data_IF_252200968087
#
_entry.id   IF_252200968087
#
_cell.length_a   1.000
_cell.length_b   1.000
_cell.length_c   1.000
_cell.angle_alpha   90.00
_cell.angle_beta   90.00
_cell.angle_gamma   90.00
#
_symmetry.space_group_name_H-M   'P 1'
#
loop_
_entity.id
_entity.type
_entity.pdbx_description
1 polymer ?
#
# COMPACT_ATOMS: atom_id res chain seq x y z
N UNK A 1 -19.31 15.39 63.84
CA UNK A 1 -19.37 14.15 64.50
C UNK A 1 -18.71 13.28 63.29
N UNK A 2 -17.20 12.78 63.31
CA UNK A 2 -16.58 11.33 64.11
C UNK A 2 -17.11 10.35 63.01
N UNK A 3 -15.81 10.11 62.45
CA UNK A 3 -15.68 8.49 62.37
C UNK A 3 -16.05 7.90 61.43
N UNK A 4 -15.10 6.89 60.55
CA UNK A 4 -14.27 5.88 60.62
C UNK A 4 -13.33 5.06 59.68
N UNK A 5 -12.48 5.18 59.34
CA UNK A 5 -11.52 4.57 58.65
C UNK A 5 -11.51 3.10 59.00
N UNK A 6 -10.97 2.38 58.12
CA UNK A 6 -10.60 1.02 58.11
C UNK A 6 -9.95 0.69 57.17
N UNK A 7 -8.48 0.58 57.57
CA UNK A 7 -7.25 0.30 56.60
C UNK A 7 -7.65 -1.62 56.66
N UNK A 8 -7.18 -1.97 55.53
CA UNK A 8 -6.99 -3.35 55.18
C UNK A 8 -5.68 -3.78 54.91
N UNK A 9 -4.60 -4.34 55.81
CA UNK A 9 -3.49 -4.54 55.59
C UNK A 9 -3.57 -6.30 55.24
N UNK A 10 -3.18 -6.27 53.29
CA UNK A 10 -2.89 -7.70 53.44
C UNK A 10 -1.91 -8.04 53.26
N UNK A 11 -1.35 -9.11 54.08
CA UNK A 11 0.46 -9.59 54.42
C UNK A 11 0.63 -10.44 53.28
N UNK A 12 1.81 -10.42 52.71
CA UNK A 12 2.13 -11.28 51.65
C UNK A 12 3.15 -12.08 52.47
N UNK A 13 2.85 -13.85 52.76
CA UNK A 13 3.31 -14.73 52.88
C UNK A 13 4.42 -15.38 51.38
N UNK A 14 5.79 -15.02 51.51
CA UNK A 14 6.50 -15.25 51.06
C UNK A 14 6.82 -16.80 50.94
N UNK A 15 6.59 -17.64 49.84
CA UNK A 15 7.26 -19.41 50.57
C UNK A 15 8.49 -19.07 49.53
N UNK A 16 9.63 -19.90 50.12
CA UNK A 16 11.20 -20.10 49.31
C UNK A 16 11.24 -21.65 49.15
N UNK A 17 10.86 -21.57 48.32
CA UNK A 17 10.95 -23.33 48.02
C UNK A 17 12.53 -23.46 47.33
N UNK A 18 13.49 -23.99 47.95
CA UNK A 18 14.37 -24.48 47.48
C UNK A 18 14.82 -25.75 46.59
N UNK A 19 15.35 -25.76 45.46
CA UNK A 19 15.45 -26.96 44.78
C UNK A 19 16.71 -26.72 44.63
N UNK A 20 17.60 -27.79 45.30
CA UNK A 20 19.18 -27.62 44.90
C UNK A 20 19.14 -28.84 43.09
N UNK A 21 19.89 -28.22 42.57
CA UNK A 21 20.48 -28.96 41.46
C UNK A 21 21.25 -29.80 41.97
N UNK A 22 21.72 -31.22 40.95
CA UNK A 22 23.27 -30.93 41.13
C UNK A 22 23.55 -31.25 40.19
N UNK A 23 24.67 -30.53 39.60
CA UNK A 23 25.24 -30.77 38.23
C UNK A 23 25.97 -32.01 38.30
N UNK A 24 25.42 -33.08 37.62
CA UNK A 24 26.75 -33.46 36.78
C UNK A 24 27.24 -33.63 36.00
N UNK A 25 29.05 -33.22 36.10
CA UNK A 25 29.80 -33.23 34.87
C UNK A 25 29.97 -34.70 34.53
N UNK A 26 29.90 -34.28 32.79
CA UNK A 26 30.07 -35.48 32.36
C UNK A 26 31.05 -34.57 31.13
N UNK A 27 32.38 -35.31 31.53
CA UNK A 27 33.01 -34.71 30.32
C UNK A 27 33.31 -35.52 29.24
N UNK A 28 33.16 -35.47 27.81
CA UNK A 28 33.21 -36.30 26.95
C UNK A 28 34.19 -35.53 25.36
N UNK A 29 35.38 -35.68 25.45
CA UNK A 29 36.01 -35.12 24.59
C UNK A 29 35.73 -36.13 23.00
N UNK A 30 35.14 -35.35 22.68
CA UNK A 30 34.69 -35.49 21.23
C UNK A 30 35.77 -34.99 20.21
N UNK A 31 36.48 -35.23 19.22
CA UNK A 31 37.31 -34.77 17.78
C UNK A 31 36.25 -34.41 16.94
N UNK A 32 36.75 -32.90 16.84
CA UNK A 32 35.85 -32.25 15.83
C UNK A 32 36.11 -32.92 14.03
N UNK A 33 35.02 -33.52 13.84
CA UNK A 33 35.41 -33.54 12.05
C UNK A 33 34.88 -32.10 11.64
N UNK A 34 35.26 -32.22 10.23
CA UNK A 34 35.17 -30.52 9.75
C UNK A 34 33.31 -30.96 9.27
N UNK A 35 32.46 -30.05 9.35
CA UNK A 35 32.15 -30.18 8.55
C UNK A 35 31.64 -30.13 7.20
N UNK A 36 31.67 -30.96 6.11
CA UNK A 36 31.64 -30.75 4.63
C UNK A 36 30.48 -29.71 5.03
N UNK A 37 30.65 -28.73 4.20
CA UNK A 37 29.74 -28.19 3.47
C UNK A 37 29.05 -28.39 2.29
N UNK A 38 27.61 -28.92 2.18
CA UNK A 38 27.14 -29.43 1.21
C UNK A 38 27.34 -28.46 0.07
N UNK A 39 28.03 -28.52 -1.08
CA UNK A 39 28.13 -28.47 -2.27
C UNK A 39 27.70 -29.32 -3.11
N UNK A 40 26.54 -28.94 -3.22
CA UNK A 40 25.31 -29.54 -4.31
C UNK A 40 23.99 -28.88 -4.29
N UNK A 41 24.11 -27.62 -4.89
CA UNK A 41 22.50 -26.81 -4.91
C UNK A 41 21.54 -28.19 -5.95
N UNK A 42 21.26 -29.03 -5.41
CA UNK A 42 19.58 -29.45 -6.03
C UNK A 42 18.96 -28.74 -6.08
N UNK A 43 19.39 -28.30 -7.80
CA UNK A 43 17.99 -27.46 -8.54
C UNK A 43 16.89 -28.15 -7.73
N UNK A 44 16.10 -26.98 -7.15
CA UNK A 44 14.47 -27.70 -6.81
C UNK A 44 13.86 -27.82 -8.37
N UNK A 45 13.98 -28.93 -9.07
CA UNK A 45 12.95 -28.97 -10.13
C UNK A 45 11.65 -29.01 -9.37
N UNK A 46 10.91 -28.02 -9.93
CA UNK A 46 9.55 -27.24 -9.93
C UNK A 46 9.15 -28.53 -10.09
N UNK A 47 8.25 -28.95 -8.71
CA UNK A 47 7.48 -29.95 -9.16
C UNK A 47 6.06 -29.38 -10.01
N UNK A 48 6.34 -30.55 -11.04
CA UNK A 48 5.39 -30.71 -12.48
C UNK A 48 3.69 -30.67 -11.68
N UNK A 49 3.54 -29.54 -10.89
CA UNK A 49 2.00 -29.47 -10.57
C UNK A 49 1.38 -29.51 -12.07
N UNK A 50 -0.10 -29.52 -12.05
CA UNK A 50 -1.17 -29.73 -12.67
C UNK A 50 -1.15 -28.49 -13.57
N UNK A 51 -0.46 -27.83 -14.98
CA UNK A 51 -1.25 -26.74 -15.35
C UNK A 51 -2.32 -26.17 -14.41
N UNK A 52 -2.30 -24.91 -14.21
CA UNK A 52 -3.42 -24.04 -13.86
C UNK A 52 -4.58 -24.20 -14.68
N UNK A 53 -5.74 -24.50 -14.72
CA UNK A 53 -6.87 -24.46 -15.40
C UNK A 53 -7.86 -23.72 -15.53
N UNK A 54 -7.50 -22.65 -14.19
CA UNK A 54 -8.35 -21.35 -13.88
C UNK A 54 -8.18 -20.34 -14.55
N UNK A 55 -9.02 -19.60 -14.85
CA UNK A 55 -9.01 -18.02 -15.19
C UNK A 55 -9.53 -17.06 -14.78
N UNK A 56 -8.40 -15.73 -14.72
CA UNK A 56 -8.97 -14.80 -13.23
C UNK A 56 -9.37 -13.91 -14.13
N UNK A 57 -9.77 -13.06 -13.96
CA UNK A 57 -10.02 -11.39 -14.15
C UNK A 57 -9.43 -10.24 -13.05
N UNK A 58 -9.05 -8.90 -13.93
CA UNK A 58 -8.08 -8.27 -13.35
C UNK A 58 -8.86 -6.58 -13.90
N UNK A 59 -9.69 -6.20 -12.66
CA UNK A 59 -10.64 -4.85 -12.92
C UNK A 59 -9.81 -3.87 -12.49
N UNK A 60 -9.68 -2.98 -12.93
CA UNK A 60 -9.55 -2.03 -11.96
C UNK A 60 -10.07 -0.14 -12.41
N UNK A 61 -10.05 0.36 -11.08
CA UNK A 61 -10.47 1.89 -11.54
C UNK A 61 -8.57 2.54 -12.28
N UNK A 62 -7.88 2.24 -12.40
CA UNK A 62 -6.35 2.53 -12.85
C UNK A 62 -6.68 2.95 -14.03
N UNK A 63 -5.38 3.66 -14.39
CA UNK A 63 -4.91 4.21 -16.09
C UNK A 63 -3.58 3.19 -16.66
N UNK A 64 -3.05 3.52 -17.53
CA UNK A 64 -1.61 2.58 -18.39
C UNK A 64 -0.82 3.83 -17.36
N UNK A 65 -0.95 4.24 -16.59
CA UNK A 65 0.26 4.96 -15.81
C UNK A 65 1.56 4.15 -15.29
N UNK A 66 2.14 4.92 -14.82
CA UNK A 66 3.82 4.24 -14.11
C UNK A 66 3.07 3.13 -12.71
N UNK A 67 1.90 3.64 -11.89
CA UNK A 67 1.30 2.84 -11.06
C UNK A 67 0.79 1.44 -11.29
N UNK A 68 -0.02 1.71 -12.49
CA UNK A 68 -1.18 0.69 -12.82
C UNK A 68 0.30 -0.54 -13.38
N UNK A 69 0.89 0.33 -14.43
CA UNK A 69 1.60 -0.78 -15.33
C UNK A 69 1.71 -1.91 -14.70
N UNK A 70 2.66 -1.57 -13.23
CA UNK A 70 3.73 -2.40 -12.57
C UNK A 70 2.40 -3.40 -11.53
N UNK A 71 1.44 -2.98 -11.34
CA UNK A 71 0.11 -3.75 -10.85
C UNK A 71 0.04 -4.83 -12.06
N UNK A 72 -0.52 -4.46 -13.06
CA UNK A 72 -0.49 -5.72 -14.18
C UNK A 72 0.26 -6.27 -14.49
N UNK A 73 1.39 -5.70 -14.68
CA UNK A 73 2.83 -6.50 -14.46
C UNK A 73 2.62 -7.74 -13.51
N UNK A 74 2.79 -7.26 -12.08
CA UNK A 74 2.28 -8.38 -11.70
C UNK A 74 1.29 -9.78 -11.36
N UNK A 75 0.59 -8.99 -11.87
CA UNK A 75 -0.58 -9.94 -12.08
C UNK A 75 -0.73 -11.02 -13.48
N UNK A 76 0.15 -10.58 -14.33
CA UNK A 76 0.49 -11.26 -15.76
C UNK A 76 1.27 -12.12 -15.13
N UNK A 77 3.10 -11.69 -14.23
CA UNK A 77 3.41 -12.54 -14.33
C UNK A 77 3.39 -13.80 -13.38
N UNK A 78 2.36 -13.48 -12.03
CA UNK A 78 1.73 -14.44 -11.25
C UNK A 78 1.11 -15.52 -12.06
N UNK A 79 0.03 -15.03 -12.88
CA UNK A 79 -0.60 -15.98 -13.87
C UNK A 79 0.41 -16.67 -14.69
N UNK A 80 0.96 -15.96 -15.17
CA UNK A 80 2.21 -17.25 -15.58
C UNK A 80 3.01 -17.99 -15.01
N UNK A 81 3.89 -17.45 -14.33
CA UNK A 81 4.64 -18.59 -13.15
C UNK A 81 3.69 -19.57 -12.37
N UNK A 82 1.74 -19.41 -12.21
CA UNK A 82 1.56 -20.66 -11.47
C UNK A 82 0.88 -21.70 -13.45
N UNK A 83 1.08 -21.06 -14.49
CA UNK A 83 0.44 -21.52 -15.53
C UNK A 83 -1.09 -21.22 -15.43
N UNK A 84 -1.68 -20.27 -15.03
CA UNK A 84 -2.95 -19.65 -15.01
C UNK A 84 -2.91 -18.97 -16.19
N UNK A 85 -4.17 -18.68 -16.34
CA UNK A 85 -5.18 -17.82 -17.94
C UNK A 85 -5.59 -16.16 -17.37
N UNK A 86 -5.21 -15.24 -17.49
CA UNK A 86 -5.95 -13.93 -17.47
C UNK A 86 -6.92 -13.76 -18.69
N UNK A 87 -8.38 -13.81 -18.01
CA UNK A 87 -9.20 -13.21 -19.39
C UNK A 87 -9.39 -11.69 -19.76
N UNK A 88 -8.97 -11.08 -18.25
CA UNK A 88 -8.93 -9.49 -18.70
C UNK A 88 -8.00 -9.01 -17.85
N UNK A 89 -7.70 -8.03 -18.28
CA UNK A 89 -6.30 -7.34 -17.32
C UNK A 89 -6.78 -5.68 -17.62
N UNK A 90 -7.90 -5.10 -16.81
CA UNK A 90 -8.62 -4.06 -17.08
C UNK A 90 -8.86 -2.74 -16.78
N UNK A 91 -8.26 -1.19 -16.73
CA UNK A 91 -8.09 -0.41 -15.86
C UNK A 91 -9.44 0.77 -16.73
N UNK A 92 -10.26 1.16 -15.86
CA UNK A 92 -11.14 1.82 -16.52
C UNK A 92 -10.90 3.46 -16.67
N UNK A 93 -9.79 4.12 -16.15
CA UNK A 93 -9.39 5.65 -16.23
C UNK A 93 -8.75 5.37 -17.66
N UNK A 94 -9.38 5.92 -18.52
CA UNK A 94 -8.69 6.70 -19.94
C UNK A 94 -8.05 7.41 -19.99
N UNK A 95 -7.37 7.40 -20.77
CA UNK A 95 -6.12 8.80 -21.03
C UNK A 95 -7.45 10.12 -21.37
N UNK A 96 -6.89 11.00 -20.94
CA UNK A 96 -7.65 12.59 -21.36
C UNK A 96 -8.73 12.99 -19.93
N UNK A 97 -9.66 11.48 -19.47
CA UNK A 97 -10.20 11.70 -18.40
C UNK A 97 -9.92 11.78 -16.78
N UNK A 98 -10.53 13.26 -16.25
CA UNK A 98 -10.00 13.83 -14.83
C UNK A 98 -10.36 12.47 -13.70
N UNK A 99 -11.30 11.70 -14.22
CA UNK A 99 -11.78 10.18 -12.88
C UNK A 99 -11.66 9.13 -13.62
N UNK A 100 -11.25 8.05 -12.95
CA UNK A 100 -12.14 6.61 -13.08
C UNK A 100 -13.32 6.76 -13.87
N UNK A 101 -13.57 5.64 -14.67
CA UNK A 101 -15.01 5.50 -14.80
C UNK A 101 -15.44 4.19 -14.67
N UNK A 102 -16.20 4.51 -12.88
CA UNK A 102 -16.84 3.83 -11.99
C UNK A 102 -17.64 2.64 -12.41
N UNK A 103 -18.30 3.78 -13.77
CA UNK A 103 -19.73 2.93 -14.35
C UNK A 103 -19.16 1.85 -15.65
N UNK A 104 -18.00 1.84 -15.73
CA UNK A 104 -17.35 1.28 -16.93
C UNK A 104 -16.47 0.08 -16.28
N UNK A 105 -15.93 0.41 -14.89
CA UNK A 105 -14.90 -0.44 -14.29
C UNK A 105 -16.44 -1.52 -13.63
N UNK A 106 -17.13 -0.79 -13.14
CA UNK A 106 -18.45 -1.89 -12.83
C UNK A 106 -19.38 -2.87 -14.44
N UNK A 107 -19.32 -2.36 -15.01
CA UNK A 107 -19.53 -3.12 -16.34
C UNK A 107 -18.92 -4.24 -16.80
N UNK A 108 -17.44 -4.13 -16.59
CA UNK A 108 -16.49 -4.97 -16.79
C UNK A 108 -16.37 -5.78 -15.89
N UNK A 109 -16.90 -5.66 -14.92
CA UNK A 109 -17.31 -7.01 -13.52
C UNK A 109 -18.36 -7.55 -13.98
N UNK A 110 -19.39 -7.01 -14.48
CA UNK A 110 -20.61 -8.06 -15.02
C UNK A 110 -20.26 -8.75 -16.28
N UNK A 111 -19.30 -8.22 -17.01
CA UNK A 111 -19.21 -9.08 -18.25
C UNK A 111 -18.42 -10.30 -17.75
N UNK A 112 -17.35 -10.25 -16.31
CA UNK A 112 -16.23 -10.86 -16.14
C UNK A 112 -17.09 -11.95 -15.51
N UNK A 113 -18.20 -11.72 -14.91
CA UNK A 113 -19.22 -12.93 -14.03
C UNK A 113 -20.17 -13.48 -15.11
N UNK A 114 -20.65 -12.82 -16.57
CA UNK A 114 -21.11 -13.53 -17.46
C UNK A 114 -20.12 -14.66 -18.09
N UNK A 115 -19.04 -13.96 -17.91
CA UNK A 115 -18.33 -15.14 -18.86
C UNK A 115 -17.60 -16.35 -18.10
N UNK A 116 -18.22 -16.53 -16.63
CA UNK A 116 -17.95 -17.66 -15.36
C UNK A 116 -16.71 -17.50 -15.77
N UNK A 117 -15.38 -16.60 -15.07
CA UNK A 117 -14.61 -16.46 -14.83
C UNK A 117 -14.11 -16.98 -13.27
N UNK A 118 -13.13 -17.83 -13.14
CA UNK A 118 -13.04 -18.61 -12.24
C UNK A 118 -12.44 -18.16 -10.72
N UNK A 119 -12.30 -16.72 -10.85
CA UNK A 119 -12.31 -15.58 -9.64
C UNK A 119 -11.92 -14.33 -10.22
N UNK A 120 -12.12 -12.87 -9.18
CA UNK A 120 -11.96 -11.69 -9.79
C UNK A 120 -10.66 -11.20 -8.86
N UNK A 121 -10.16 -10.14 -9.20
CA UNK A 121 -9.23 -9.55 -8.83
C UNK A 121 -9.48 -7.97 -8.72
N UNK A 122 -10.16 -7.36 -7.83
CA UNK A 122 -10.99 -5.90 -8.15
C UNK A 122 -10.42 -4.44 -7.66
N UNK A 123 -10.23 -3.54 -7.72
CA UNK A 123 -9.98 -2.52 -7.35
C UNK A 123 -11.23 -1.54 -6.93
N UNK A 124 -11.93 -1.86 -5.41
CA UNK A 124 -13.49 -1.05 -5.53
C UNK A 124 -13.43 0.24 -5.41
N UNK A 125 -12.89 0.89 -6.07
CA UNK A 125 -12.72 2.28 -5.90
C UNK A 125 -14.26 3.06 -5.49
N UNK A 126 -15.41 3.01 -6.15
CA UNK A 126 -16.76 3.28 -6.06
C UNK A 126 -17.19 2.30 -4.84
N UNK A 127 -17.40 2.08 -3.86
CA UNK A 127 -18.22 0.61 -3.11
C UNK A 127 -19.83 0.87 -2.98
N UNK A 128 -20.04 2.15 -3.24
CA UNK A 128 -21.77 2.23 -3.38
C UNK A 128 -22.16 1.43 -4.47
N UNK A 129 -21.47 1.57 -5.53
CA UNK A 129 -21.59 1.35 -7.27
C UNK A 129 -21.29 -0.29 -6.96
N UNK A 130 -19.77 -0.65 -6.58
CA UNK A 130 -19.72 -1.57 -6.91
C UNK A 130 -20.09 -3.16 -5.67
N UNK A 131 -20.02 -2.73 -4.68
CA UNK A 131 -20.05 -3.69 -3.55
C UNK A 131 -21.79 -4.57 -4.22
N UNK A 132 -22.55 -4.26 -4.53
CA UNK A 132 -23.90 -4.90 -5.18
C UNK A 132 -23.14 -6.68 -5.98
N UNK A 133 -22.19 -5.48 -6.93
CA UNK A 133 -22.20 -6.34 -8.30
C UNK A 133 -20.89 -7.90 -7.72
N UNK A 134 -20.14 -7.08 -6.84
CA UNK A 134 -19.35 -8.26 -6.26
C UNK A 134 -19.93 -9.22 -5.05
N UNK A 135 -21.01 -8.80 -4.69
CA UNK A 135 -21.14 -9.58 -3.56
C UNK A 135 -22.62 -10.50 -4.47
N UNK A 136 -22.86 -9.97 -5.67
CA UNK A 136 -23.53 -11.20 -6.35
C UNK A 136 -22.25 -12.20 -6.98
N UNK A 137 -21.37 -11.51 -7.06
CA UNK A 137 -20.22 -12.43 -7.98
C UNK A 137 -19.97 -13.83 -6.83
N UNK A 138 -19.48 -13.95 -5.78
CA UNK A 138 -19.34 -14.18 -4.63
C UNK A 138 -20.56 -15.47 -4.29
N UNK A 139 -21.92 -14.44 -3.88
CA UNK A 139 -22.59 -15.01 -4.26
C UNK A 139 -23.13 -16.39 -5.47
N UNK A 140 -22.70 -15.96 -6.58
CA UNK A 140 -22.28 -17.31 -7.57
C UNK A 140 -21.08 -17.96 -7.41
N UNK A 141 -20.69 -17.91 -6.26
CA UNK A 141 -19.58 -19.18 -6.22
C UNK A 141 -17.90 -18.44 -6.83
N UNK A 142 -18.34 -17.09 -6.97
CA UNK A 142 -16.79 -16.37 -7.68
C UNK A 142 -16.11 -16.00 -6.75
N UNK A 143 -15.04 -16.11 -6.19
CA UNK A 143 -14.02 -16.03 -5.60
C UNK A 143 -13.69 -14.07 -5.76
N UNK A 144 -13.83 -13.59 -4.81
CA UNK A 144 -13.09 -12.12 -5.14
C UNK A 144 -11.70 -11.60 -4.34
N UNK A 145 -11.00 -10.99 -4.46
CA UNK A 145 -10.10 -10.42 -3.76
C UNK A 145 -9.94 -8.91 -4.71
N UNK A 146 -9.72 -8.40 -3.32
CA UNK A 146 -9.77 -7.02 -3.64
C UNK A 146 -8.73 -6.38 -3.78
N UNK A 147 -8.10 -5.29 -4.33
CA UNK A 147 -6.92 -4.71 -4.38
C UNK A 147 -6.97 -3.06 -4.41
N UNK A 148 -5.52 -2.73 -4.00
CA UNK A 148 -5.36 -0.92 -3.41
C UNK A 148 -6.28 -0.40 -3.27
N UNK A 149 -8.14 -0.39 -3.84
CA UNK A 149 -9.23 0.33 -2.95
C UNK A 149 -10.58 -0.77 -2.34
N UNK A 150 -11.08 -0.44 -1.37
CA UNK A 150 -11.89 -0.97 -1.02
C UNK A 150 -11.29 -1.97 -0.10
N UNK A 151 -9.90 -1.52 0.72
CA UNK A 151 -9.43 -2.20 1.42
C UNK A 151 -9.83 -2.31 2.85
N UNK A 152 -10.60 -1.50 3.43
CA UNK A 152 -11.20 -1.57 4.69
C UNK A 152 -11.93 -2.46 5.16
N UNK A 153 -12.52 -3.02 6.26
CA UNK A 153 -12.95 -4.24 6.73
C UNK A 153 -14.39 -4.23 6.54
N UNK A 154 -15.12 -3.13 5.96
CA UNK A 154 -16.06 -2.91 6.34
C UNK A 154 -16.83 -2.94 4.96
N UNK A 155 -15.58 -2.32 3.65
CA UNK A 155 -15.57 -2.69 2.27
C UNK A 155 -15.53 -4.30 1.79
N UNK A 156 -14.38 -4.94 2.24
CA UNK A 156 -14.21 -6.79 2.44
C UNK A 156 -15.94 -7.65 2.75
N UNK A 157 -16.18 -6.43 4.10
CA UNK A 157 -17.48 -7.58 4.22
C UNK A 157 -18.51 -7.54 3.89
N UNK A 158 -18.61 -6.54 3.30
CA UNK A 158 -19.90 -5.41 2.02
C UNK A 158 -19.80 -6.73 0.46
N UNK A 159 -18.69 -6.71 0.36
CA UNK A 159 -18.58 -7.40 -0.81
C UNK A 159 -18.76 -9.02 -0.64
N UNK A 160 -18.20 -9.53 0.48
CA UNK A 160 -18.01 -10.86 0.42
C UNK A 160 -16.25 -11.24 0.15
N UNK A 161 -15.71 -10.09 -0.27
CA UNK A 161 -14.08 -10.67 -0.52
C UNK A 161 -13.49 -11.35 0.12
N UNK A 162 -12.59 -12.47 -0.38
CA UNK A 162 -11.90 -13.02 0.78
C UNK A 162 -10.93 -12.26 1.41
N UNK A 163 -10.40 -11.08 0.94
CA UNK A 163 -9.32 -10.59 1.69
C UNK A 163 -8.93 -8.83 0.85
N UNK A 164 -8.39 -7.96 1.18
CA UNK A 164 -7.50 -7.20 0.34
C UNK A 164 -6.50 -7.32 0.15
N UNK A 165 -5.87 -7.12 -1.12
CA UNK A 165 -4.16 -6.81 -0.98
C UNK A 165 -3.70 -5.45 -1.31
N UNK A 166 -3.50 -4.67 -0.35
CA UNK A 166 -3.38 -3.31 -0.47
C UNK A 166 -2.48 -2.76 0.76
N UNK A 167 -2.10 -1.44 0.74
CA UNK A 167 -1.40 -0.77 1.74
C UNK A 167 -2.59 -0.01 2.61
N UNK A 168 -2.52 -0.14 3.97
CA UNK A 168 -2.94 0.12 5.00
C UNK A 168 -2.98 2.11 5.02
N UNK A 169 -4.03 2.60 4.23
CA UNK A 169 -3.49 4.50 3.77
C UNK A 169 -3.02 5.06 4.79
N UNK A 170 -4.28 5.36 5.79
CA UNK A 170 -4.13 5.99 7.14
C UNK A 170 -2.79 5.72 7.91
N UNK A 171 -2.42 4.73 8.11
CA UNK A 171 -0.87 4.03 8.51
C UNK A 171 0.18 4.67 7.56
N UNK A 172 0.14 4.54 6.42
CA UNK A 172 0.97 4.98 5.30
C UNK A 172 1.15 6.56 5.96
N UNK A 173 -0.14 7.09 5.66
CA UNK A 173 -0.24 8.71 5.82
C UNK A 173 0.49 8.84 6.91
N UNK A 174 0.18 8.70 8.50
CA UNK A 174 1.03 8.66 9.99
C UNK A 174 2.51 8.45 9.49
N UNK A 175 3.24 7.45 9.20
CA UNK A 175 4.11 7.30 8.67
C UNK A 175 5.07 8.36 7.94
N UNK A 176 4.56 9.09 7.47
CA UNK A 176 5.07 10.08 6.34
C UNK A 176 4.74 11.43 7.35
N UNK A 177 3.93 11.44 8.02
CA UNK A 177 3.82 13.03 8.87
C UNK A 177 4.57 12.43 9.75
N UNK A 178 5.34 11.11 10.70
CA UNK A 178 5.97 11.18 11.49
C UNK A 178 7.69 11.52 11.00
N UNK A 179 7.71 11.04 9.53
CA UNK A 179 9.45 11.30 9.13
C UNK A 179 9.31 12.80 8.72
N UNK A 180 8.46 13.57 8.18
CA UNK A 180 8.10 14.90 8.19
C UNK A 180 8.45 15.94 9.95
N UNK A 181 7.78 15.43 10.57
CA UNK A 181 8.60 15.84 11.78
C UNK A 181 9.58 15.50 12.49
N UNK A 182 10.15 14.54 12.04
CA UNK A 182 11.93 14.10 11.94
C UNK A 182 12.53 14.57 11.79
N UNK A 183 12.53 15.08 10.64
CA UNK A 183 13.16 16.22 9.42
C UNK A 183 12.97 17.81 9.87
N UNK A 184 12.20 17.94 11.17
CA UNK A 184 11.63 19.23 11.42
C UNK A 184 10.49 19.94 10.45
N UNK A 185 9.97 19.38 9.79
CA UNK A 185 8.74 20.02 8.69
C UNK A 185 7.52 19.38 9.44
N UNK A 186 6.48 20.75 10.17
CA UNK A 186 5.64 20.58 10.15
C UNK A 186 4.52 21.49 9.74
N UNK A 187 4.70 22.18 8.50
CA UNK A 187 3.48 22.36 7.58
C UNK A 187 3.71 22.08 6.21
N UNK A 188 2.84 20.98 6.44
CA UNK A 188 3.05 20.27 5.17
C UNK A 188 2.14 20.56 4.32
N UNK A 189 2.16 20.29 2.79
CA UNK A 189 0.81 20.36 1.95
C UNK A 189 0.80 18.81 1.48
N UNK A 190 -0.25 18.50 1.41
CA UNK A 190 -1.03 16.88 0.74
C UNK A 190 -1.65 17.29 -0.30
N UNK A 191 -1.14 16.94 -1.34
CA UNK A 191 -1.44 16.92 -2.83
C UNK A 191 -2.32 15.70 -3.46
N UNK A 192 -3.52 16.01 -3.82
CA UNK A 192 -4.63 15.01 -3.97
C UNK A 192 -4.83 15.16 -5.72
N UNK A 193 -4.51 14.31 -6.12
CA UNK A 193 -4.02 14.28 -7.38
C UNK A 193 -5.46 13.67 -8.13
N UNK A 194 -6.40 12.74 -7.69
CA UNK A 194 -7.71 12.50 -8.27
C UNK A 194 -8.18 12.56 -6.96
N UNK A 195 -10.09 11.88 -6.58
CA UNK A 195 -10.66 11.95 -5.82
C UNK A 195 -10.22 10.26 -5.83
N UNK A 196 -10.91 9.91 -4.34
CA UNK A 196 -10.58 8.58 -4.05
C UNK A 196 -10.52 8.58 -2.51
N UNK A 197 -11.32 7.57 -1.41
CA UNK A 197 -10.97 7.54 -0.28
C UNK A 197 -9.51 7.28 0.11
N UNK A 198 -9.56 6.18 -0.15
CA UNK A 198 -8.05 6.37 -0.25
C UNK A 198 -6.36 7.17 0.17
N UNK A 199 -6.48 8.24 -0.61
CA UNK A 199 -5.87 9.66 -0.98
C UNK A 199 -6.38 9.87 0.17
N UNK A 200 -7.99 10.24 0.62
CA UNK A 200 -8.21 10.89 1.67
C UNK A 200 -7.18 10.60 2.85
N UNK A 201 -7.98 9.28 3.05
CA UNK A 201 -6.56 9.04 4.63
C UNK A 201 -5.57 8.91 4.37
N UNK A 202 -4.41 8.70 3.43
CA UNK A 202 -2.85 9.26 3.25
C UNK A 202 -3.01 10.39 3.57
N UNK A 203 -4.02 11.73 3.17
CA UNK A 203 -3.87 13.00 4.04
C UNK A 203 -3.96 13.14 5.51
N UNK A 204 -5.43 12.10 5.58
CA UNK A 204 -5.74 12.64 6.81
C UNK A 204 -4.28 11.64 8.28
N UNK A 205 -3.99 10.63 7.79
CA UNK A 205 -2.71 9.85 8.52
C UNK A 205 -1.68 11.23 8.80
N UNK A 206 -1.25 11.81 7.49
CA UNK A 206 -0.11 12.39 7.58
C UNK A 206 -0.48 13.61 8.42
N UNK A 207 -2.04 14.16 8.90
CA UNK A 207 -2.08 15.37 9.95
C UNK A 207 -1.80 14.86 10.95
N UNK A 208 -2.31 13.22 11.39
CA UNK A 208 -2.04 12.58 12.90
C UNK A 208 -0.92 12.36 13.04
N UNK A 209 0.28 11.59 12.06
CA UNK A 209 1.82 11.41 12.53
C UNK A 209 2.07 13.04 12.67
N UNK A 210 2.17 14.14 11.83
CA UNK A 210 2.59 15.41 12.12
C UNK A 210 1.97 16.08 13.62
N UNK A 211 0.93 15.41 14.05
CA UNK A 211 0.41 15.47 15.64
C UNK A 211 -0.66 16.98 15.36
N UNK A 212 -0.99 17.49 14.20
CA UNK A 212 -2.38 18.61 14.49
C UNK A 212 -3.79 18.13 14.01
N UNK A 213 -3.85 17.15 13.97
CA UNK A 213 -5.33 16.63 14.11
C UNK A 213 -5.52 15.55 13.41
N UNK A 214 -6.57 15.11 12.87
CA UNK A 214 -7.18 13.52 12.90
C UNK A 214 -7.16 14.18 11.13
N UNK A 215 -7.36 15.05 10.57
CA UNK A 215 -7.52 15.27 8.79
C UNK A 215 -6.50 16.67 8.48
N UNK A 216 -6.14 16.60 7.26
CA UNK A 216 -5.42 17.96 6.52
C UNK A 216 -6.72 18.71 6.21
N UNK A 217 -6.45 20.12 6.60
CA UNK A 217 -7.66 21.13 6.01
C UNK A 217 -7.60 21.37 4.92
N UNK A 218 -8.46 21.36 3.85
CA UNK A 218 -8.78 22.01 2.45
C UNK A 218 -8.60 23.64 2.77
N UNK A 219 -7.82 24.55 1.90
CA UNK A 219 -7.68 25.74 1.63
C UNK A 219 -6.45 26.05 2.05
N UNK A 220 -6.20 27.59 2.83
CA UNK A 220 -5.14 27.93 2.82
C UNK A 220 -4.41 27.71 4.37
N UNK A 221 -2.88 27.74 3.97
CA UNK A 221 -2.54 27.34 5.15
C UNK A 221 -1.98 28.17 5.72
N UNK A 222 -1.54 27.88 7.28
CA UNK A 222 -2.49 28.75 8.60
C UNK A 222 -0.38 29.65 8.57
N UNK A 223 -0.49 31.20 8.87
CA UNK A 223 0.70 31.32 8.89
C UNK A 223 1.40 31.41 9.76
N UNK A 224 1.06 30.58 10.90
CA UNK A 224 2.07 30.32 11.83
C UNK A 224 1.92 28.75 12.24
N UNK A 225 2.67 28.15 12.70
CA UNK A 225 2.67 26.87 13.44
C UNK A 225 2.22 25.68 12.69
N UNK A 226 2.85 24.61 13.53
CA UNK A 226 2.58 23.18 12.50
C UNK A 226 0.86 23.02 11.77
N UNK A 227 0.87 22.57 10.66
CA UNK A 227 -0.36 22.06 9.75
C UNK A 227 -0.22 21.03 8.93
N UNK A 228 -1.30 20.65 8.88
CA UNK A 228 -1.58 19.46 7.49
C UNK A 228 -2.73 20.52 6.30
N UNK A 229 -2.46 20.88 5.81
CA UNK A 229 -3.40 21.58 4.48
C UNK A 229 -3.22 20.67 3.20
N UNK A 230 -4.47 20.27 2.54
CA UNK A 230 -4.69 19.75 1.31
C UNK A 230 -5.52 20.44 -0.22
N UNK A 231 -4.86 20.34 -0.71
CA UNK A 231 -5.22 20.01 -2.09
C UNK A 231 -5.71 19.26 -2.92
N UNK A 232 -6.65 19.70 -3.98
CA UNK A 232 -7.28 18.09 -5.04
C UNK A 232 -6.95 19.47 -6.28
N UNK A 233 -5.82 18.17 -6.66
CA UNK A 233 -5.53 18.73 -8.13
C UNK A 233 -6.69 18.97 -9.24
N UNK A 234 -6.92 19.99 -10.15
CA UNK A 234 -8.27 20.06 -10.88
C UNK A 234 -7.43 19.83 -12.90
N UNK A 235 -6.75 19.56 -12.80
CA UNK A 235 -6.32 18.91 -13.96
C UNK A 235 -6.82 17.08 -14.48
N UNK A 236 -7.15 17.10 -15.32
CA UNK A 236 -7.65 15.85 -15.63
C UNK A 236 -6.40 15.18 -15.76
N UNK A 237 -6.30 14.12 -15.37
CA UNK A 237 -5.54 12.72 -15.63
C UNK A 237 -4.53 13.20 -14.77
N UNK A 238 -4.06 13.82 -13.61
CA UNK A 238 -2.95 14.47 -13.20
C UNK A 238 -1.68 14.44 -12.94
N UNK A 239 -1.70 13.08 -12.57
CA UNK A 239 -0.88 11.97 -12.87
C UNK A 239 0.03 11.48 -14.43
N UNK A 240 -0.98 11.31 -15.21
CA UNK A 240 -0.43 11.08 -16.36
C UNK A 240 -0.04 12.48 -17.12
N UNK A 241 -0.25 13.64 -16.54
CA UNK A 241 -0.21 15.16 -16.87
C UNK A 241 0.13 16.24 -16.16
N UNK A 242 1.35 15.10 -15.39
CA UNK A 242 1.96 16.35 -14.02
C UNK A 242 2.33 17.54 -14.41
N UNK A 243 3.12 17.42 -15.55
CA UNK A 243 3.91 18.80 -15.88
C UNK A 243 2.67 20.37 -15.98
N UNK A 244 1.10 19.53 -16.50
CA UNK A 244 0.16 20.74 -16.56
C UNK A 244 -0.19 21.02 -15.06
N UNK A 245 -0.42 19.62 -14.50
CA UNK A 245 -0.64 19.47 -12.76
C UNK A 245 -0.13 20.85 -12.04
N UNK A 246 0.98 20.71 -12.01
CA UNK A 246 2.23 20.99 -11.37
C UNK A 246 1.85 22.84 -10.73
N UNK A 247 1.35 23.29 -12.67
CA UNK A 247 0.96 25.11 -12.18
C UNK A 247 0.40 25.32 -10.87
N UNK A 248 -0.62 24.29 -10.48
CA UNK A 248 -1.59 24.53 -9.02
C UNK A 248 -1.08 24.07 -7.75
N UNK A 249 0.01 24.04 -8.01
CA UNK A 249 1.17 23.45 -6.52
C UNK A 249 2.17 24.62 -6.22
N UNK A 250 2.53 24.91 -7.57
CA UNK A 250 3.55 26.10 -7.85
C UNK A 250 2.80 27.24 -7.07
N UNK A 251 1.30 27.78 -7.84
CA UNK A 251 0.75 28.45 -7.05
C UNK A 251 0.36 28.55 -5.65
N UNK A 252 0.03 27.51 -5.54
CA UNK A 252 -0.30 27.59 -3.66
C UNK A 252 0.85 27.97 -2.79
N UNK A 253 2.26 27.04 -3.68
CA UNK A 253 2.98 27.14 -2.79
C UNK A 253 3.98 29.14 -2.49
N UNK A 254 3.86 29.52 -4.28
CA UNK A 254 4.01 31.12 -3.74
C UNK A 254 2.68 31.93 -2.52
N UNK A 255 2.19 31.38 -3.08
CA UNK A 255 0.84 32.07 -1.42
C UNK A 255 1.01 31.61 -0.39
N UNK A 256 2.12 30.91 -0.08
CA UNK A 256 1.79 30.18 0.97
C UNK A 256 3.27 29.66 1.31
N UNK A 257 4.38 31.01 1.50
CA UNK A 257 5.74 30.49 1.80
C UNK A 257 6.00 29.93 3.19
N UNK A 258 5.27 29.92 4.29
CA UNK A 258 4.93 29.46 5.35
C UNK A 258 5.43 27.86 4.77
N UNK A 259 4.78 26.99 3.98
CA UNK A 259 4.68 26.03 3.48
C UNK A 259 6.07 25.48 3.61
N UNK A 260 6.48 24.21 4.50
CA UNK A 260 7.85 23.90 4.31
C UNK A 260 7.99 22.29 3.81
N UNK A 261 7.27 21.60 3.54
CA UNK A 261 7.24 20.23 2.96
C UNK A 261 6.01 20.36 2.27
N UNK A 262 6.26 19.53 1.10
CA UNK A 262 5.22 18.70 0.34
C UNK A 262 4.71 17.19 0.26
N UNK A 263 3.87 16.88 0.53
CA UNK A 263 3.91 15.33 0.42
C UNK A 263 2.76 15.28 -1.02
N UNK A 264 3.14 14.53 -2.04
CA UNK A 264 2.42 13.83 -3.28
C UNK A 264 2.15 12.68 -3.13
N UNK A 265 0.77 12.28 -4.02
CA UNK A 265 0.25 10.88 -3.48
C UNK A 265 0.44 10.39 -4.87
N UNK A 266 1.38 10.86 -5.49
CA UNK A 266 1.88 10.07 -6.95
C UNK A 266 3.58 10.45 -7.15
N UNK A 267 3.74 9.14 -7.78
CA UNK A 267 5.69 9.75 -8.01
C UNK A 267 5.89 10.82 -8.94
N UNK A 268 4.89 10.96 -10.20
CA UNK A 268 5.20 11.96 -11.49
C UNK A 268 4.99 12.99 -11.14
N UNK A 269 3.97 13.55 -10.13
CA UNK A 269 3.82 14.62 -9.19
C UNK A 269 5.02 15.45 -8.64
N UNK A 270 5.35 14.38 -8.10
CA UNK A 270 6.53 14.29 -6.90
C UNK A 270 7.39 14.96 -7.88
N UNK A 271 7.80 14.50 -8.63
CA UNK A 271 8.94 14.46 -9.65
C UNK A 271 9.32 15.90 -10.33
N UNK A 272 8.27 16.08 -10.94
CA UNK A 272 7.45 17.72 -11.90
C UNK A 272 7.56 18.32 -10.75
N UNK A 273 7.17 18.41 -9.12
CA UNK A 273 7.31 19.35 -8.46
C UNK A 273 8.75 19.40 -8.16
N UNK A 274 9.71 18.82 -8.39
CA UNK A 274 11.17 18.85 -7.78
C UNK A 274 11.62 19.93 -9.16
N UNK A 275 11.28 19.28 -10.66
CA UNK A 275 11.79 19.90 -11.66
C UNK A 275 11.79 21.23 -12.01
N UNK A 276 10.02 21.39 -11.22
CA UNK A 276 9.27 22.93 -11.39
C UNK A 276 10.29 24.17 -10.05
N UNK A 277 10.92 23.35 -9.23
CA UNK A 277 12.35 24.66 -8.72
C UNK A 277 11.42 25.51 -7.96
N UNK A 278 10.31 25.44 -6.86
CA UNK A 278 9.33 25.94 -6.26
C UNK A 278 10.10 27.12 -5.28
N UNK A 279 10.02 28.52 -5.57
CA UNK A 279 10.71 29.36 -4.79
C UNK A 279 11.02 29.20 -3.60
N UNK A 280 9.95 28.53 -2.81
CA UNK A 280 10.06 28.28 -1.14
C UNK A 280 11.31 27.22 -0.54
N UNK A 281 11.47 26.31 -1.71
CA UNK A 281 12.51 25.22 -1.47
C UNK A 281 12.14 24.18 -0.83
N UNK A 282 10.18 24.00 -0.47
CA UNK A 282 9.75 23.47 0.15
C UNK A 282 10.73 21.32 0.35
N UNK A 283 10.57 20.70 1.57
CA UNK A 283 10.93 19.54 1.65
C UNK A 283 10.00 18.50 0.26
N UNK A 284 10.35 18.33 -0.53
CA UNK A 284 9.55 16.85 -0.95
C UNK A 284 9.80 15.78 -0.93
N UNK A 285 8.60 14.90 -0.43
CA UNK A 285 8.40 13.65 -0.65
C UNK A 285 7.30 13.41 -1.00
N UNK A 286 6.84 11.60 -1.57
CA UNK A 286 6.14 11.12 -2.79
C UNK A 286 5.29 9.63 -1.85
N UNK A 287 4.43 9.62 -2.48
CA UNK A 287 4.06 7.83 -2.31
C UNK A 287 4.76 7.67 -3.89
N UNK A 288 4.80 6.38 -3.95
CA UNK A 288 5.09 5.63 -5.30
C UNK A 288 6.79 5.66 -5.30
N UNK A 289 7.10 4.62 -6.15
CA UNK A 289 8.07 4.42 -6.61
C UNK A 289 8.31 4.71 -7.66
N UNK A 290 9.80 4.52 -8.78
CA UNK A 290 9.77 4.74 -10.29
C UNK A 290 11.61 5.13 -10.25
N UNK A 291 12.31 5.16 -10.81
CA UNK A 291 13.22 5.58 -11.79
C UNK A 291 13.73 7.01 -11.61
N UNK A 292 12.68 7.57 -11.76
CA UNK A 292 12.95 9.40 -11.59
C UNK A 292 12.90 9.40 -10.38
N UNK A 293 12.32 8.90 -9.08
CA UNK A 293 11.78 8.82 -7.68
C UNK A 293 13.58 8.33 -6.89
N UNK A 294 13.98 7.44 -7.54
CA UNK A 294 15.21 5.80 -7.03
C UNK A 294 16.27 7.77 -7.48
N UNK A 295 16.28 8.21 -8.51
CA UNK A 295 17.26 9.59 -8.52
C UNK A 295 16.95 10.66 -7.93
N UNK A 296 15.56 11.28 -7.74
CA UNK A 296 15.81 11.97 -6.50
C UNK A 296 15.92 12.07 -5.13
N UNK A 297 15.32 10.66 -4.77
CA UNK A 297 16.12 10.52 -3.34
C UNK A 297 17.35 10.35 -3.48
N UNK A 298 18.08 9.41 -4.12
CA UNK A 298 19.85 9.41 -4.18
C UNK A 298 20.79 10.93 -4.28
N UNK A 299 20.20 12.06 -5.16
CA UNK A 299 20.60 12.95 -5.26
C UNK A 299 20.19 14.10 -3.98
N UNK A 300 18.85 13.75 -3.50
CA UNK A 300 18.85 14.78 -2.23
C UNK A 300 18.19 15.26 -2.56
N UNK A 301 17.11 15.34 -3.67
CA UNK A 301 16.03 16.42 -4.20
C UNK A 301 14.60 16.22 -3.53
N UNK A 302 14.70 14.82 -3.20
CA UNK A 302 13.58 14.07 -2.47
C UNK A 302 14.24 13.44 -1.41
N UNK A 303 13.40 14.05 -0.38
CA UNK A 303 13.58 13.44 1.19
C UNK A 303 13.26 11.90 1.17
N UNK A 304 11.96 11.39 0.74
CA UNK A 304 11.68 9.88 1.01
C UNK A 304 10.61 9.41 0.00
N UNK A 305 10.36 8.31 -0.38
CA UNK A 305 9.13 7.84 -0.88
C UNK A 305 8.36 6.77 0.24
N UNK A 306 6.71 6.47 0.06
CA UNK A 306 5.89 5.64 0.77
C UNK A 306 6.11 4.63 -0.60
N UNK A 307 6.56 3.63 -0.59
CA UNK A 307 6.50 2.45 -1.45
C UNK A 307 5.20 1.79 -0.97
N UNK A 308 4.14 1.43 -1.83
CA UNK A 308 2.92 0.40 -1.66
C UNK A 308 3.10 -0.77 -1.95
N UNK A 309 4.41 -1.36 -2.62
CA UNK A 309 4.84 -2.39 -3.61
C UNK A 309 3.92 -2.50 -4.38
N UNK A 310 3.84 -2.02 -5.60
CA UNK A 310 2.88 -2.42 -6.81
C UNK A 310 2.57 -3.39 -7.14
N UNK A 311 3.94 -4.14 -7.79
CA UNK A 311 3.56 -5.41 -8.13
C UNK A 311 2.83 -6.58 -7.24
N UNK A 312 3.36 -6.08 -5.80
CA UNK A 312 2.24 -7.31 -4.90
C UNK A 312 0.90 -7.12 -4.44
N UNK A 313 0.67 -5.86 -5.05
CA UNK A 313 -0.90 -5.45 -5.38
C UNK A 313 -1.35 -6.44 -6.60
N UNK A 314 -0.56 -6.47 -7.36
CA UNK A 314 -1.06 -7.58 -8.97
C UNK A 314 -0.68 -8.79 -8.32
N UNK A 315 0.26 -9.07 -8.22
CA UNK A 315 1.01 -10.78 -7.87
C UNK A 315 0.25 -11.51 -6.64
N UNK A 316 -0.16 -11.13 -5.94
CA UNK A 316 -1.16 -11.89 -4.53
C UNK A 316 -1.84 -12.00 -4.88
N UNK A 317 -3.02 -10.98 -5.45
CA UNK A 317 -3.95 -11.32 -5.45
C UNK A 317 -4.37 -13.03 -6.65
N UNK A 318 -3.75 -12.89 -7.25
CA UNK A 318 -3.78 -14.02 -8.44
C UNK A 318 -3.53 -15.58 -7.63
N UNK A 319 -1.97 -14.79 -6.82
CA UNK A 319 -1.60 -16.11 -6.16
C UNK A 319 -2.97 -16.84 -5.02
N UNK A 320 -3.46 -15.25 -4.26
CA UNK A 320 -4.75 -16.02 -3.62
C UNK A 320 -5.84 -16.88 -4.15
N UNK A 321 -6.22 -16.42 -5.34
CA UNK A 321 -7.40 -16.97 -6.02
C UNK A 321 -6.74 -18.55 -6.42
N UNK A 322 -5.63 -18.76 -7.10
CA UNK A 322 -5.33 -19.88 -7.22
C UNK A 322 -5.24 -20.97 -6.04
N UNK A 323 -5.02 -20.22 -5.03
CA UNK A 323 -5.00 -20.99 -3.23
C UNK A 323 -6.28 -21.74 -3.43
N UNK A 324 -7.40 -20.61 -3.35
CA UNK A 324 -8.37 -21.01 -3.17
C UNK A 324 -8.97 -21.73 -4.02
N UNK A 325 -9.18 -21.94 -4.71
CA UNK A 325 -9.83 -22.64 -6.20
C UNK A 325 -9.07 -24.11 -6.17
N UNK A 326 -7.51 -24.07 -6.30
CA UNK A 326 -7.16 -25.47 -6.06
C UNK A 326 -7.16 -25.71 -4.62
N UNK A 327 -7.17 -25.51 -3.36
CA UNK A 327 -7.40 -26.08 -2.38
C UNK A 327 -8.79 -25.97 -1.22
N UNK A 328 -9.87 -26.01 -2.39
CA UNK A 328 -11.09 -26.05 -1.79
C UNK A 328 -11.88 -25.16 -0.80
N UNK A 329 -11.33 -23.69 -1.33
CA UNK A 329 -12.09 -22.43 -0.10
C UNK A 329 -11.25 -22.51 0.60
N UNK A 330 -9.67 -22.90 1.23
CA UNK A 330 -8.93 -21.98 2.07
C UNK A 330 -8.40 -20.81 1.20
N UNK A 331 -8.15 -20.01 2.39
CA UNK A 331 -7.93 -18.14 2.23
C UNK A 331 -7.01 -18.09 3.02
N UNK A 332 -6.07 -17.00 2.66
CA UNK A 332 -5.64 -16.06 3.62
C UNK A 332 -6.08 -14.59 4.37
N UNK A 333 -5.88 -14.32 5.07
CA UNK A 333 -6.17 -12.20 5.45
C UNK A 333 -7.32 -12.82 5.89
N UNK A 334 -7.99 -13.89 6.18
CA UNK A 334 -9.68 -13.78 6.74
C UNK A 334 -10.24 -12.43 7.21
N UNK A 335 -10.62 -12.00 5.99
CA UNK A 335 -11.66 -11.05 5.76
C UNK A 335 -10.88 -9.66 6.23
N UNK A 336 -9.92 -9.47 6.38
CA UNK A 336 -8.65 -8.25 6.63
C UNK A 336 -7.89 -8.26 5.39
N UNK A 337 -7.26 -6.95 5.23
CA UNK A 337 -6.14 -7.02 4.40
C UNK A 337 -4.64 -7.64 4.64
N UNK A 338 -4.35 -7.66 3.99
CA UNK A 338 -3.14 -8.62 3.07
C UNK A 338 -2.29 -6.95 2.54
N UNK A 339 -1.58 -6.46 3.71
CA UNK A 339 -0.50 -5.52 3.49
C UNK A 339 0.85 -5.67 2.49
N UNK A 340 0.60 -4.54 1.21
CA UNK A 340 1.60 -4.80 0.41
C UNK A 340 2.83 -3.77 0.84
N UNK A 341 2.41 -2.66 1.79
CA UNK A 341 3.09 -1.73 2.35
C UNK A 341 2.19 -1.18 3.50
N UNK A 342 2.77 -0.41 4.07
CA UNK A 342 3.79 0.87 3.41
C UNK A 342 5.42 0.88 3.60
N UNK A 343 6.16 0.45 3.17
CA UNK A 343 7.45 0.95 3.26
C UNK A 343 8.35 2.01 3.08
N UNK A 344 8.76 2.74 4.09
CA UNK A 344 9.36 3.74 3.59
C UNK A 344 10.82 4.11 3.12
N UNK A 345 10.87 4.38 1.88
CA UNK A 345 12.08 4.57 1.56
C UNK A 345 12.72 6.02 1.26
N UNK A 346 14.05 5.90 1.52
CA UNK A 346 15.13 7.11 1.85
C UNK A 346 16.45 6.95 1.38
N UNK A 347 17.18 7.70 1.36
CA UNK A 347 18.46 8.01 0.88
C UNK A 347 19.21 6.84 1.35
N UNK A 348 18.88 6.19 2.65
CA UNK A 348 19.95 5.48 3.49
C UNK A 348 19.23 3.69 2.94
N UNK A 349 18.20 3.44 2.15
CA UNK A 349 17.49 2.29 2.32
C UNK A 349 17.35 2.04 0.63
N UNK A 350 17.34 3.03 -0.22
CA UNK A 350 16.83 3.18 -1.65
C UNK A 350 17.26 1.79 -1.97
N UNK A 351 18.99 1.42 -2.15
CA UNK A 351 19.61 0.55 -2.82
C UNK A 351 19.06 -1.09 -2.33
N UNK A 352 18.40 -0.82 -1.40
CA UNK A 352 17.20 -2.10 -1.14
C UNK A 352 16.25 -2.74 -2.24
N UNK A 353 15.74 -1.34 -2.85
CA UNK A 353 14.68 -1.56 -4.19
C UNK A 353 14.97 -1.48 -5.08
N UNK A 354 16.32 -0.88 -5.51
CA UNK A 354 16.77 -0.25 -6.53
C UNK A 354 16.68 -1.12 -7.77
N UNK A 355 17.06 -2.41 -7.38
CA UNK A 355 16.76 -3.51 -8.60
C UNK A 355 15.08 -4.10 -8.86
N UNK A 356 14.26 -3.71 -8.00
CA UNK A 356 13.20 -3.80 -8.29
C UNK A 356 12.15 -2.86 -9.10
N UNK A 357 12.97 -1.37 -8.47
CA UNK A 357 12.41 -0.82 -9.71
C UNK A 357 13.07 -0.73 -10.78
N UNK A 358 14.57 -0.95 -10.72
CA UNK A 358 14.97 -1.44 -12.27
C UNK A 358 14.28 -2.00 -13.34
N UNK A 359 13.73 -3.57 -12.82
CA UNK A 359 13.05 -4.57 -13.27
C UNK A 359 11.59 -3.99 -13.82
N UNK A 360 11.53 -3.00 -13.47
CA UNK A 360 9.88 -2.51 -13.29
C UNK A 360 8.79 -3.39 -12.43
N UNK A 361 9.34 -3.61 -10.58
CA UNK A 361 8.55 -4.65 -10.44
C UNK A 361 8.19 -3.58 -8.78
N UNK A 362 8.19 -1.90 -9.11
CA UNK A 362 8.20 -1.27 -8.07
C UNK A 362 8.27 0.24 -9.04
#
# INVERSE_FOLDING_TARGET
MRRLQRSLVVRLVAVIGAVAITASVVSAASAGSPHARPTSGQAITAASGKPCHFRFAVITHGDNGSFWSVVYKGAKDAAADLGCTLSEVYGSQQQGQAEPDDNAENAQIEDAINEHVDGLAVSDHDPALMNPTLHSAVARGIPVVLLNAGCDNADIAATGAMTCVGQPEQLAGEGAGLRFKALGKTNVLCVIHQSGQNLLDRCNGLAQGLGVGSTCKTGSAPAKGPACTEIVLSTPNAASNPQQAIGQVTAYLQAHPQVNAVMTLNNAIGTALISAHPANKPVVATFDLDTAVEVDIKNGSMAFAVDQQQFLQGYLPIVLLYLYKQHEGQSTGGGTTVASGPFLVEKSNISKVAAAIAAGDD
#
